data_IF_858774498803
#
_entry.id   IF_858774498803
#
_cell.length_a   1.000
_cell.length_b   1.000
_cell.length_c   1.000
_cell.angle_alpha   90.00
_cell.angle_beta   90.00
_cell.angle_gamma   90.00
#
_symmetry.space_group_name_H-M   'P 1'
#
loop_
_entity.id
_entity.type
_entity.pdbx_description
1 polymer ?
#
# COMPACT_ATOMS: atom_id res chain seq x y z
N UNK A 1 -11.44 12.17 -13.66
CA UNK A 1 -10.72 11.99 -14.65
C UNK A 1 -10.82 11.33 -15.90
N UNK A 2 -10.17 12.18 -16.97
CA UNK A 2 -10.56 12.79 -18.18
C UNK A 2 -10.49 11.33 -19.34
N UNK A 3 -11.47 10.74 -20.35
CA UNK A 3 -11.58 9.45 -20.98
C UNK A 3 -10.14 9.73 -21.95
N UNK A 4 -9.19 8.64 -21.35
CA UNK A 4 -8.27 8.21 -22.16
C UNK A 4 -8.55 7.97 -24.05
N UNK A 5 -7.95 8.97 -24.59
CA UNK A 5 -8.01 8.66 -26.41
C UNK A 5 -6.31 8.00 -26.60
N UNK A 6 -6.55 7.44 -28.04
CA UNK A 6 -5.90 6.95 -28.99
C UNK A 6 -6.04 7.63 -29.72
N UNK A 7 -5.18 8.04 -31.10
CA UNK A 7 -5.25 8.19 -32.22
C UNK A 7 -5.11 7.47 -33.40
N UNK A 8 -4.29 6.50 -32.98
CA UNK A 8 -4.34 5.38 -33.85
C UNK A 8 -4.85 3.46 -33.36
N UNK A 9 -5.26 2.81 -34.41
CA UNK A 9 -5.38 1.59 -33.75
C UNK A 9 -4.27 1.08 -32.77
N UNK A 10 -4.41 0.09 -31.80
CA UNK A 10 -3.45 -0.53 -31.50
C UNK A 10 -3.87 -2.08 -31.11
N UNK A 11 -3.01 -2.96 -32.07
CA UNK A 11 -2.96 -4.18 -32.07
C UNK A 11 -2.09 -4.92 -32.66
N UNK A 12 -2.55 -6.34 -33.15
CA UNK A 12 -1.52 -7.15 -34.13
C UNK A 12 -1.88 -6.26 -35.62
N UNK A 13 -0.57 -6.07 -36.19
CA UNK A 13 -1.20 -5.56 -37.83
C UNK A 13 -1.20 -4.32 -37.67
N UNK A 14 -1.80 -3.13 -36.80
CA UNK A 14 -1.74 -2.05 -36.49
C UNK A 14 -0.41 -1.22 -36.67
N UNK A 15 -0.95 0.48 -36.70
CA UNK A 15 0.44 0.83 -36.88
C UNK A 15 0.48 1.79 -35.28
N UNK A 16 0.39 0.93 -34.28
CA UNK A 16 0.72 0.43 -32.94
C UNK A 16 2.05 2.00 -32.62
N UNK A 17 1.46 3.12 -32.35
CA UNK A 17 1.80 4.34 -32.18
C UNK A 17 2.39 4.33 -30.36
N UNK A 18 3.24 4.47 -30.16
CA UNK A 18 4.44 4.48 -28.83
C UNK A 18 3.39 4.88 -28.22
N UNK A 19 2.36 6.03 -28.18
CA UNK A 19 1.60 6.70 -27.36
C UNK A 19 0.32 6.38 -26.95
N UNK A 20 -0.28 5.78 -28.20
CA UNK A 20 -1.51 4.76 -28.25
C UNK A 20 -1.55 3.70 -27.46
N UNK A 21 -0.18 2.81 -27.71
CA UNK A 21 0.10 1.73 -27.32
C UNK A 21 0.62 1.81 -25.88
N UNK A 22 1.04 2.99 -25.23
CA UNK A 22 1.49 3.06 -23.64
C UNK A 22 -0.26 2.93 -23.02
N UNK A 23 -0.89 4.26 -23.60
CA UNK A 23 -2.46 4.66 -23.34
C UNK A 23 -2.98 2.74 -22.70
N UNK A 24 -3.07 2.53 -24.37
CA UNK A 24 -3.53 0.75 -24.15
C UNK A 24 -2.95 0.47 -22.96
N UNK A 25 -1.61 0.01 -22.96
CA UNK A 25 -0.91 -0.85 -21.78
C UNK A 25 -1.66 -0.40 -20.50
N UNK A 26 -1.52 0.83 -19.90
CA UNK A 26 -1.79 1.57 -18.62
C UNK A 26 -2.92 1.07 -18.46
N UNK A 27 -4.42 1.16 -19.55
CA UNK A 27 -5.94 0.82 -19.45
C UNK A 27 -5.49 -0.31 -18.88
N UNK A 28 -5.02 -1.58 -19.77
CA UNK A 28 -5.31 -2.71 -19.24
C UNK A 28 -4.28 -3.11 -17.82
N UNK A 29 -3.44 -2.95 -17.57
CA UNK A 29 -2.93 -2.69 -16.06
C UNK A 29 -3.56 -2.13 -15.04
N UNK A 30 -4.59 -1.10 -15.55
CA UNK A 30 -5.33 -0.99 -14.09
C UNK A 30 -6.91 -2.09 -13.81
N UNK A 31 -6.76 -2.99 -14.39
CA UNK A 31 -7.58 -4.24 -14.36
C UNK A 31 -6.07 -5.41 -14.11
N UNK A 32 -5.56 -5.37 -14.32
CA UNK A 32 -4.76 -7.22 -14.25
C UNK A 32 -3.66 -6.98 -13.33
N UNK A 33 -3.68 -6.26 -12.13
CA UNK A 33 -2.78 -6.06 -10.82
C UNK A 33 -1.11 -5.72 -11.60
N UNK A 34 -1.20 -5.02 -13.06
CA UNK A 34 -0.19 -4.62 -13.22
C UNK A 34 1.04 -5.22 -13.79
N UNK A 35 0.84 -6.40 -14.70
CA UNK A 35 1.52 -7.42 -15.25
C UNK A 35 2.29 -6.67 -16.23
N UNK A 36 1.51 -5.98 -17.30
CA UNK A 36 2.58 -5.37 -18.66
C UNK A 36 3.69 -4.54 -18.37
N UNK A 37 4.42 -4.52 -19.15
CA UNK A 37 5.49 -3.12 -19.14
C UNK A 37 4.84 -2.06 -19.84
N UNK A 38 4.80 -0.87 -19.57
CA UNK A 38 4.25 -0.01 -20.33
C UNK A 38 5.10 0.86 -21.27
N UNK A 39 5.93 0.09 -22.11
CA UNK A 39 7.02 0.54 -23.09
C UNK A 39 6.40 0.71 -24.42
N UNK A 40 5.06 0.97 -25.02
CA UNK A 40 4.69 1.33 -25.94
C UNK A 40 4.99 0.41 -27.26
N UNK A 41 5.18 -0.93 -26.48
CA UNK A 41 5.40 -2.01 -27.68
C UNK A 41 3.89 -2.63 -27.37
N UNK A 42 3.26 -3.03 -28.78
CA UNK A 42 2.94 -4.49 -28.76
C UNK A 42 3.53 -5.59 -29.20
N UNK A 43 3.97 -6.47 -27.79
CA UNK A 43 4.75 -7.72 -27.68
C UNK A 43 3.69 -8.39 -27.19
N UNK A 44 3.98 -9.84 -27.53
CA UNK A 44 3.18 -11.00 -26.90
C UNK A 44 2.38 -10.69 -26.10
N UNK A 45 2.86 -10.15 -24.88
CA UNK A 45 2.29 -10.09 -23.80
C UNK A 45 1.19 -9.22 -24.11
N UNK A 46 1.05 -7.55 -24.73
CA UNK A 46 0.29 -6.99 -24.75
C UNK A 46 -0.88 -7.45 -25.62
N UNK A 47 -0.31 -8.14 -26.77
CA UNK A 47 -1.51 -8.58 -27.57
C UNK A 47 -2.16 -9.84 -26.75
N UNK A 48 -1.75 -10.81 -25.91
CA UNK A 48 -2.12 -11.34 -25.29
C UNK A 48 -3.64 -10.99 -24.00
N UNK A 49 -3.10 -9.76 -23.60
CA UNK A 49 -3.45 -8.87 -23.08
C UNK A 49 -5.11 -8.23 -23.73
N UNK A 50 -4.92 -7.56 -24.71
CA UNK A 50 -5.79 -7.81 -25.57
C UNK A 50 -7.12 -8.29 -25.93
N UNK A 51 -6.52 -9.34 -26.31
CA UNK A 51 -7.72 -10.95 -26.62
C UNK A 51 -8.10 -11.29 -25.69
N UNK A 52 -7.41 -11.07 -24.27
CA UNK A 52 -7.99 -11.98 -23.79
C UNK A 52 -9.31 -10.62 -22.41
N UNK A 53 -8.46 -9.53 -22.98
CA UNK A 53 -10.02 -8.62 -22.24
C UNK A 53 -11.09 -8.13 -23.23
N UNK A 54 -11.05 -8.61 -24.83
CA UNK A 54 -11.85 -8.88 -25.62
C UNK A 54 -12.80 -9.75 -24.95
N UNK A 55 -12.47 -11.25 -25.11
CA UNK A 55 -12.96 -12.27 -24.79
C UNK A 55 -13.88 -12.39 -23.30
N UNK A 56 -13.08 -11.89 -22.34
CA UNK A 56 -13.34 -12.12 -20.98
C UNK A 56 -14.57 -10.93 -20.48
N UNK A 57 -14.22 -9.64 -20.81
CA UNK A 57 -14.77 -8.49 -20.38
C UNK A 57 -15.24 -7.80 -21.58
N UNK A 58 -15.08 -7.88 -22.88
CA UNK A 58 -16.27 -7.06 -23.87
C UNK A 58 -17.17 -8.20 -24.03
N UNK A 59 -16.86 -9.30 -24.23
CA UNK A 59 -17.82 -10.59 -24.34
C UNK A 59 -17.54 -10.66 -25.98
N UNK A 60 -16.52 -10.33 -26.62
CA UNK A 60 -16.48 -10.80 -28.16
C UNK A 60 -16.24 -12.10 -28.26
N UNK A 61 -17.35 -12.87 -28.87
CA UNK A 61 -17.18 -13.92 -29.50
C UNK A 61 -15.83 -14.78 -29.75
N UNK A 62 -15.04 -13.98 -31.17
CA UNK A 62 -14.12 -13.85 -31.92
C UNK A 62 -12.98 -12.71 -31.40
N UNK A 63 -12.43 -12.72 -30.28
CA UNK A 63 -11.68 -11.85 -29.78
C UNK A 63 -10.76 -11.05 -31.33
N UNK A 64 -10.41 -9.87 -31.85
CA UNK A 64 -9.89 -9.69 -33.25
C UNK A 64 -8.36 -8.94 -32.95
N UNK A 65 -8.15 -8.78 -31.23
CA UNK A 65 -6.76 -8.49 -30.88
C UNK A 65 -6.75 -6.86 -31.13
N UNK A 66 -7.67 -6.41 -31.68
CA UNK A 66 -7.38 -5.03 -31.60
C UNK A 66 -8.31 -3.47 -31.33
N UNK A 67 -7.69 -2.69 -30.80
CA UNK A 67 -7.66 -1.88 -29.64
C UNK A 67 -8.39 -0.23 -30.43
N UNK A 68 -9.49 -0.06 -31.48
CA UNK A 68 -9.78 0.81 -32.28
C UNK A 68 -10.02 2.19 -31.69
N UNK A 69 -9.76 3.65 -31.84
CA UNK A 69 -10.21 4.83 -31.08
C UNK A 69 -11.82 4.90 -30.65
N UNK A 70 -12.57 4.53 -31.59
CA UNK A 70 -14.31 4.73 -31.39
C UNK A 70 -14.34 2.74 -31.26
N UNK A 71 -13.77 1.91 -30.94
CA UNK A 71 -14.14 0.83 -30.74
C UNK A 71 -14.65 0.08 -29.56
N UNK A 72 -15.21 -0.38 -29.53
CA UNK A 72 -16.16 -1.12 -27.93
C UNK A 72 -14.69 -1.37 -26.99
N UNK A 73 -14.01 -2.15 -27.62
CA UNK A 73 -12.78 -2.56 -26.98
C UNK A 73 -12.21 -1.22 -25.61
N UNK A 74 -12.09 0.16 -26.42
CA UNK A 74 -11.91 1.14 -25.83
C UNK A 74 -12.55 1.78 -25.07
N UNK A 75 -13.54 2.24 -25.54
CA UNK A 75 -15.21 2.37 -24.36
C UNK A 75 -15.06 1.36 -23.46
N UNK A 76 -15.28 0.13 -23.52
CA UNK A 76 -14.82 -0.71 -22.20
C UNK A 76 -13.48 -0.57 -21.28
N UNK A 77 -12.96 -0.03 -22.00
CA UNK A 77 -11.67 -0.26 -21.30
C UNK A 77 -11.81 1.50 -20.57
N UNK A 78 -12.18 2.37 -20.78
CA UNK A 78 -12.48 3.88 -20.45
C UNK A 78 -13.45 3.69 -19.68
N UNK A 79 -14.41 3.14 -19.66
CA UNK A 79 -15.81 3.10 -18.60
C UNK A 79 -15.10 2.02 -17.87
N UNK A 80 -14.04 1.16 -17.62
CA UNK A 80 -13.76 0.30 -16.44
C UNK A 80 -12.98 1.17 -16.15
N UNK A 81 -12.03 2.38 -17.00
CA UNK A 81 -11.36 3.04 -15.72
C UNK A 81 -11.98 4.56 -15.39
N UNK A 82 -13.31 4.59 -15.82
CA UNK A 82 -13.76 6.21 -15.48
C UNK A 82 -15.05 5.78 -14.32
N UNK A 83 -15.41 4.37 -14.69
CA UNK A 83 -16.06 3.73 -13.75
C UNK A 83 -15.27 3.21 -12.56
N UNK A 84 -14.19 3.57 -12.00
CA UNK A 84 -13.74 3.52 -11.05
C UNK A 84 -14.70 4.30 -9.97
N UNK A 85 -15.90 3.38 -9.13
CA UNK A 85 -15.95 4.26 -8.30
C UNK A 85 -14.59 4.52 -7.02
N UNK A 86 -14.56 5.17 -6.75
CA UNK A 86 -13.52 5.13 -5.34
C UNK A 86 -14.54 4.29 -4.77
N UNK A 87 -13.83 2.92 -4.02
CA UNK A 87 -14.51 1.25 -4.08
C UNK A 87 -14.17 0.74 -5.27
N UNK A 88 -12.92 0.08 -5.24
CA UNK A 88 -12.11 -1.54 -5.17
C UNK A 88 -10.73 -1.64 -4.60
N UNK A 89 -10.65 -1.07 -3.14
CA UNK A 89 -9.72 -1.53 -2.51
C UNK A 89 -8.67 -3.22 -3.18
N UNK A 90 -7.90 -2.70 -3.41
CA UNK A 90 -6.80 -3.88 -3.89
C UNK A 90 -7.43 -5.41 -2.79
N UNK A 91 -7.08 -6.50 -3.41
CA UNK A 91 -7.72 -7.59 -3.23
C UNK A 91 -6.54 -8.44 -3.14
N UNK A 92 -5.79 -8.46 -1.88
CA UNK A 92 -4.58 -9.09 -1.50
C UNK A 92 -4.87 -10.65 -1.36
N UNK A 93 -4.01 -11.44 -2.57
CA UNK A 93 -4.31 -12.97 -2.66
C UNK A 93 -3.45 -13.65 -0.98
N UNK A 94 -3.95 -14.63 0.01
CA UNK A 94 -3.60 -15.30 1.02
C UNK A 94 -2.18 -16.07 0.78
N UNK A 95 -1.51 -16.04 -0.73
CA UNK A 95 -0.83 -16.99 -0.87
C UNK A 95 0.86 -15.96 -0.59
N UNK A 96 0.79 -14.88 -0.46
CA UNK A 96 1.72 -13.91 -0.21
C UNK A 96 3.01 -14.61 0.92
N UNK A 97 4.20 -14.60 1.15
CA UNK A 97 4.81 -15.72 2.18
C UNK A 97 4.93 -13.89 2.98
N UNK A 98 4.91 -14.99 4.54
CA UNK A 98 5.17 -13.43 5.70
C UNK A 98 6.21 -12.59 6.03
N UNK A 99 7.16 -11.92 4.87
CA UNK A 99 7.83 -11.36 4.80
C UNK A 99 7.76 -10.49 3.08
N UNK A 100 8.01 -8.92 3.50
CA UNK A 100 8.56 -8.63 2.26
C UNK A 100 9.95 -9.30 1.87
N UNK A 101 9.14 -9.69 0.18
CA UNK A 101 10.32 -10.28 -0.76
C UNK A 101 11.22 -8.81 -1.45
N UNK A 102 12.46 -9.22 -2.14
CA UNK A 102 13.00 -8.85 -2.33
C UNK A 102 12.58 -7.92 -3.74
N UNK A 103 11.28 -8.96 -4.04
CA UNK A 103 11.40 -8.17 -5.16
C UNK A 103 9.71 -7.07 -4.86
N UNK A 104 8.95 -7.25 -4.02
CA UNK A 104 8.29 -6.15 -3.09
C UNK A 104 9.15 -5.09 -2.90
N UNK A 105 10.61 -5.28 -2.44
CA UNK A 105 11.31 -4.19 -1.83
C UNK A 105 11.41 -3.33 -3.45
N UNK A 106 11.93 -3.77 -4.11
CA UNK A 106 12.18 -3.45 -5.41
C UNK A 106 11.54 -2.85 -6.46
N UNK A 107 9.84 -3.46 -5.84
CA UNK A 107 9.09 -2.59 -6.65
C UNK A 107 8.58 -1.09 -6.46
N UNK A 108 8.59 -1.42 -4.65
CA UNK A 108 8.10 -0.61 -3.49
C UNK A 108 9.37 0.85 -4.10
N UNK A 109 10.63 0.25 -3.92
CA UNK A 109 11.92 1.30 -4.27
C UNK A 109 11.46 2.07 -5.54
N UNK A 110 11.20 1.72 -6.64
CA UNK A 110 10.78 2.23 -8.47
C UNK A 110 9.44 2.95 -8.29
N UNK A 111 8.24 2.67 -7.29
CA UNK A 111 7.37 3.06 -7.07
C UNK A 111 7.65 4.60 -6.40
N UNK A 112 8.43 4.57 -5.17
CA UNK A 112 8.73 5.58 -4.57
C UNK A 112 10.17 6.20 -5.03
N UNK A 113 10.79 6.58 -6.29
CA UNK A 113 11.99 6.57 -6.60
C UNK A 113 13.21 6.81 -5.76
N UNK A 114 13.15 5.78 -4.77
CA UNK A 114 14.21 5.80 -3.77
C UNK A 114 15.38 4.40 -3.93
N UNK A 115 15.96 4.44 -2.54
CA UNK A 115 17.38 3.11 -2.65
C UNK A 115 16.15 1.91 -2.26
N UNK A 116 16.36 0.67 -2.40
CA UNK A 116 16.03 -0.29 -1.88
C UNK A 116 16.55 -0.41 -0.51
N UNK A 117 17.39 -0.03 0.11
CA UNK A 117 18.45 0.07 0.98
C UNK A 117 17.71 0.90 2.38
N UNK A 118 17.32 2.47 1.60
CA UNK A 118 15.71 3.36 2.34
C UNK A 118 14.87 2.61 3.05
N UNK A 119 14.27 1.57 2.27
CA UNK A 119 13.17 0.92 2.65
C UNK A 119 13.14 -0.27 3.62
N UNK A 120 14.15 -0.62 3.47
CA UNK A 120 14.62 -1.93 4.20
C UNK A 120 15.62 -1.18 5.45
N UNK A 121 15.88 0.05 5.61
CA UNK A 121 16.44 0.58 6.55
C UNK A 121 15.03 1.21 7.65
N UNK A 122 14.22 1.68 6.57
CA UNK A 122 12.48 2.22 7.97
C UNK A 122 12.20 0.55 8.37
N UNK A 123 12.24 -0.31 7.63
CA UNK A 123 11.40 -1.45 7.74
C UNK A 123 12.29 -2.24 9.07
N UNK A 124 13.87 -2.34 9.15
CA UNK A 124 14.24 -2.84 10.05
C UNK A 124 14.17 -1.37 11.27
N UNK A 125 13.73 -0.92 11.64
CA UNK A 125 13.63 0.25 12.45
C UNK A 125 12.58 -0.03 13.17
N UNK A 126 11.33 -0.16 12.72
CA UNK A 126 9.82 -0.57 13.08
C UNK A 126 9.44 -2.03 13.64
N UNK A 127 10.50 -2.89 12.82
CA UNK A 127 10.08 -4.25 13.12
C UNK A 127 11.73 -4.91 12.12
N UNK A 128 11.77 -6.06 13.20
CA UNK A 128 12.99 -6.71 12.49
C UNK A 128 12.36 -7.30 11.25
N UNK A 129 13.20 -7.50 9.93
CA UNK A 129 12.74 -7.70 8.64
C UNK A 129 11.56 -9.08 8.03
N UNK A 130 11.44 -9.85 9.17
CA UNK A 130 10.49 -11.19 8.99
C UNK A 130 9.43 -11.12 10.07
N UNK A 131 9.29 -9.94 10.64
CA UNK A 131 8.39 -9.78 11.72
C UNK A 131 7.22 -9.24 11.85
N UNK A 132 6.73 -8.84 10.66
CA UNK A 132 5.05 -8.78 9.92
C UNK A 132 4.22 -9.51 10.21
N UNK A 133 4.31 -11.11 10.74
CA UNK A 133 2.89 -11.95 11.41
C UNK A 133 3.59 -11.98 12.56
N UNK A 134 2.93 -12.43 13.70
CA UNK A 134 3.00 -13.34 14.55
C UNK A 134 2.18 -14.76 13.98
N UNK A 135 1.82 -14.96 13.27
CA UNK A 135 1.38 -15.88 12.83
C UNK A 135 0.64 -16.05 11.44
N UNK A 136 0.42 -16.94 10.47
CA UNK A 136 -0.24 -16.85 9.23
C UNK A 136 -1.45 -15.73 9.32
N UNK A 137 -1.27 -14.91 8.14
CA UNK A 137 -2.68 -13.82 8.25
C UNK A 137 -2.69 -13.03 9.80
N UNK A 138 -1.89 -13.10 10.75
CA UNK A 138 -2.29 -12.73 12.06
C UNK A 138 -0.85 -11.67 12.14
N UNK A 139 -1.36 -10.03 11.58
CA UNK A 139 -0.09 -8.91 11.84
C UNK A 139 0.40 -8.63 13.01
N UNK A 140 1.71 -8.67 13.17
CA UNK A 140 2.38 -7.88 14.07
C UNK A 140 1.55 -6.35 14.08
N UNK A 141 1.03 -6.21 15.84
CA UNK A 141 0.73 -4.98 15.94
C UNK A 141 1.13 -3.99 17.54
N UNK A 142 0.92 -2.92 17.72
CA UNK A 142 1.15 -2.02 18.73
C UNK A 142 0.12 -1.04 18.81
N UNK A 143 -0.91 -1.72 20.64
CA UNK A 143 -2.09 -0.80 20.34
C UNK A 143 -1.83 0.46 21.62
N UNK A 144 -2.30 1.54 20.97
CA UNK A 144 -1.97 3.00 21.80
C UNK A 144 -3.18 3.27 22.08
N UNK A 145 -3.44 3.39 23.82
CA UNK A 145 -4.71 3.57 24.76
C UNK A 145 -4.76 5.12 24.43
N UNK A 146 -3.82 5.85 24.26
CA UNK A 146 -3.66 7.32 23.89
C UNK A 146 -4.28 7.60 22.68
N UNK A 147 -4.39 6.86 21.50
CA UNK A 147 -5.08 7.07 20.40
C UNK A 147 -6.29 6.87 20.44
N UNK A 148 -6.68 5.92 21.56
CA UNK A 148 -7.84 5.28 21.51
C UNK A 148 -8.65 6.38 22.65
N UNK A 149 -8.31 6.71 23.66
CA UNK A 149 -9.10 8.03 24.52
C UNK A 149 -9.05 9.23 23.68
N UNK A 150 -8.14 9.67 22.99
CA UNK A 150 -8.51 10.97 21.93
C UNK A 150 -9.85 10.56 21.10
N UNK A 151 -9.60 9.60 20.23
CA UNK A 151 -10.62 9.46 19.56
C UNK A 151 -12.00 9.02 19.85
N UNK A 152 -12.36 8.55 21.26
CA UNK A 152 -13.13 8.05 22.27
C UNK A 152 -13.98 9.41 22.75
N UNK A 153 -12.93 10.53 22.89
CA UNK A 153 -12.90 11.98 23.95
C UNK A 153 -12.65 11.26 25.41
N UNK A 154 -11.76 10.21 25.83
CA UNK A 154 -12.08 10.13 27.12
C UNK A 154 -13.24 9.13 27.67
N UNK A 155 -14.20 8.97 27.14
CA UNK A 155 -15.42 8.69 27.36
C UNK A 155 -15.00 6.99 28.34
N UNK A 156 -14.13 6.23 27.92
CA UNK A 156 -13.43 5.09 28.76
C UNK A 156 -12.43 4.99 29.62
N UNK A 157 -11.75 6.06 30.09
CA UNK A 157 -10.75 6.75 30.68
C UNK A 157 -10.43 5.70 32.59
N UNK A 158 -12.15 5.99 32.84
CA UNK A 158 -12.06 5.32 34.14
C UNK A 158 -12.52 4.18 34.18
N UNK A 159 -13.29 3.49 33.06
CA UNK A 159 -14.05 2.64 33.41
C UNK A 159 -13.02 1.28 32.75
N UNK A 160 -12.17 1.81 31.64
CA UNK A 160 -11.01 0.80 31.40
C UNK A 160 -10.14 1.65 30.39
N UNK A 161 -8.99 2.10 32.52
CA UNK A 161 -8.00 2.69 32.23
C UNK A 161 -6.77 1.48 31.38
N UNK A 162 -6.45 0.49 31.30
CA UNK A 162 -5.60 -0.08 30.22
C UNK A 162 -6.01 0.12 28.92
N UNK A 163 -7.16 0.19 28.66
CA UNK A 163 -8.05 0.33 26.87
C UNK A 163 -7.63 1.99 26.60
N UNK A 164 -8.04 2.88 27.52
CA UNK A 164 -8.17 4.47 27.62
C UNK A 164 -7.24 5.04 28.80
N UNK A 165 -6.48 5.98 28.60
CA UNK A 165 -5.64 6.65 29.54
C UNK A 165 -4.42 7.12 28.18
N UNK A 166 -3.25 7.66 29.16
CA UNK A 166 -2.28 8.30 28.87
C UNK A 166 -1.18 7.02 28.42
N UNK A 167 -0.10 7.62 27.66
CA UNK A 167 0.57 6.91 26.92
C UNK A 167 1.13 5.60 28.16
N UNK A 168 1.49 4.19 27.14
CA UNK A 168 2.26 2.96 27.93
C UNK A 168 3.17 3.47 28.23
N UNK A 169 4.00 3.47 29.76
CA UNK A 169 5.37 3.25 29.72
C UNK A 169 5.85 2.21 29.52
N UNK A 170 5.44 0.72 29.33
CA UNK A 170 5.59 -0.47 29.33
C UNK A 170 4.42 -0.88 28.12
N UNK A 171 4.71 -1.58 27.00
CA UNK A 171 3.56 -2.13 26.26
C UNK A 171 3.39 -3.80 26.27
N UNK A 172 4.16 -4.20 26.72
CA UNK A 172 3.93 -5.70 26.84
C UNK A 172 4.55 -6.57 26.01
N UNK A 173 3.72 -8.19 26.15
CA UNK A 173 3.73 -9.26 24.85
C UNK A 173 2.92 -8.61 23.74
N UNK A 174 3.02 -9.13 22.60
CA UNK A 174 2.25 -9.37 21.34
C UNK A 174 0.87 -9.76 21.63
N UNK A 175 0.78 -10.85 22.25
CA UNK A 175 -0.45 -11.20 23.02
C UNK A 175 -1.39 -10.70 23.45
N UNK A 176 -0.21 -9.60 24.44
CA UNK A 176 -1.12 -8.29 25.31
C UNK A 176 -1.65 -7.04 24.60
N UNK A 177 -0.84 -7.23 23.51
CA UNK A 177 -1.70 -6.21 22.33
C UNK A 177 -2.99 -6.38 21.90
N UNK A 178 -3.40 -7.60 21.14
CA UNK A 178 -4.31 -8.18 20.66
C UNK A 178 -5.54 -8.58 21.89
N UNK A 179 -5.14 -8.48 23.04
CA UNK A 179 -5.97 -8.53 24.41
C UNK A 179 -6.60 -7.36 24.72
N UNK A 180 -6.05 -6.58 23.92
CA UNK A 180 -6.29 -4.78 24.11
C UNK A 180 -7.07 -4.51 22.88
N UNK A 181 -6.79 -4.97 21.90
CA UNK A 181 -7.25 -4.49 20.54
C UNK A 181 -9.11 -5.26 20.79
N UNK A 182 -9.08 -6.21 21.24
CA UNK A 182 -10.33 -7.03 21.35
C UNK A 182 -11.25 -6.29 22.80
N UNK A 183 -10.76 -5.93 23.55
CA UNK A 183 -11.45 -5.01 24.18
C UNK A 183 -11.48 -3.80 23.95
N UNK A 184 -10.30 -3.11 23.31
CA UNK A 184 -11.28 -1.56 22.75
C UNK A 184 -12.39 -1.72 21.72
N UNK A 185 -12.23 -2.60 20.69
CA UNK A 185 -13.09 -3.86 19.78
C UNK A 185 -14.48 -3.28 20.24
N UNK A 186 -14.78 -3.92 21.53
CA UNK A 186 -16.23 -4.27 21.98
C UNK A 186 -16.44 -2.56 22.57
N UNK A 187 -15.60 -2.07 22.99
CA UNK A 187 -16.23 -0.47 23.25
C UNK A 187 -16.52 0.50 22.14
N UNK A 188 -15.78 0.58 20.98
CA UNK A 188 -15.79 1.30 19.85
C UNK A 188 -14.81 0.37 19.00
N UNK A 189 -15.13 -0.34 18.12
CA UNK A 189 -14.81 -1.08 17.00
C UNK A 189 -13.50 0.17 15.80
N UNK A 190 -14.29 1.20 15.61
CA UNK A 190 -14.05 2.19 15.02
C UNK A 190 -12.43 2.69 15.44
N UNK A 191 -12.92 3.57 16.47
CA UNK A 191 -11.31 3.71 17.29
C UNK A 191 -10.41 3.08 17.76
N UNK A 192 -10.71 1.63 17.89
CA UNK A 192 -9.61 0.94 18.17
C UNK A 192 -9.03 0.35 17.50
N UNK A 193 -9.61 0.12 16.15
CA UNK A 193 -8.70 -0.36 14.70
C UNK A 193 -7.85 0.64 14.22
N UNK A 194 -8.74 1.76 14.44
CA UNK A 194 -7.53 3.25 14.52
C UNK A 194 -6.52 3.44 15.42
N UNK A 195 -6.57 3.09 16.98
CA UNK A 195 -5.32 3.47 17.62
C UNK A 195 -4.28 1.99 17.43
N UNK A 196 -4.60 1.07 16.71
CA UNK A 196 -3.26 0.66 16.39
C UNK A 196 -2.26 0.45 15.18
N UNK A 197 -1.06 0.18 15.43
CA UNK A 197 -0.45 0.49 14.66
C UNK A 197 0.39 -1.22 13.57
N UNK A 198 0.33 -1.21 12.48
CA UNK A 198 0.10 -2.64 12.00
C UNK A 198 1.33 -3.26 10.85
N UNK A 199 1.69 -4.66 11.12
CA UNK A 199 2.48 -5.18 10.02
C UNK A 199 4.04 -4.50 10.17
N UNK A 200 4.78 -4.93 9.27
CA UNK A 200 5.69 -4.68 8.92
C UNK A 200 6.68 -3.21 9.31
N UNK A 201 5.55 -2.46 8.69
CA UNK A 201 5.84 -0.97 8.43
C UNK A 201 5.31 -0.34 9.76
N UNK A 202 4.71 -0.53 10.17
CA UNK A 202 3.86 -0.24 11.80
C UNK A 202 3.05 0.91 11.25
N UNK A 203 2.28 1.09 10.07
CA UNK A 203 1.34 2.27 9.70
C UNK A 203 0.39 2.04 10.87
N UNK A 204 0.16 3.51 11.42
CA UNK A 204 -1.09 3.73 12.09
C UNK A 204 -2.49 3.72 11.41
N UNK A 205 -3.40 2.78 12.05
CA UNK A 205 -4.71 2.37 11.36
C UNK A 205 -5.31 3.78 11.19
N UNK A 206 -5.26 5.00 12.16
CA UNK A 206 -5.69 5.99 11.68
C UNK A 206 -5.19 6.61 10.41
N UNK A 207 -3.91 6.50 9.93
CA UNK A 207 -3.36 6.85 8.54
C UNK A 207 -4.20 6.00 7.26
N UNK A 208 -5.23 4.48 7.81
CA UNK A 208 -5.69 4.45 6.56
C UNK A 208 -5.90 5.29 5.20
N UNK A 209 -6.61 6.48 5.17
CA UNK A 209 -6.88 7.20 4.30
C UNK A 209 -5.73 7.61 3.57
N UNK A 210 -4.31 7.88 4.30
CA UNK A 210 -3.13 8.20 3.37
C UNK A 210 -2.37 6.70 2.93
N UNK A 211 -2.56 5.71 3.38
CA UNK A 211 -2.26 4.70 3.38
C UNK A 211 -3.12 4.08 1.93
N UNK A 212 -4.19 4.64 1.24
CA UNK A 212 -4.84 4.63 0.44
C UNK A 212 -6.32 3.45 0.29
N UNK A 213 -6.71 3.73 1.67
CA UNK A 213 -7.76 2.82 1.69
C UNK A 213 -9.02 3.52 2.36
N UNK A 214 -10.02 3.38 1.35
CA UNK A 214 -11.05 4.22 2.04
C UNK A 214 -12.09 4.33 3.28
N UNK A 215 -12.00 3.24 3.93
CA UNK A 215 -11.88 2.80 5.12
C UNK A 215 -10.94 1.94 6.17
N UNK A 216 -11.36 1.93 6.96
CA UNK A 216 -10.70 0.94 7.99
C UNK A 216 -10.31 -0.35 8.19
N UNK A 217 -12.08 -1.01 7.93
CA UNK A 217 -11.93 -2.09 8.05
C UNK A 217 -11.11 -2.85 7.02
N UNK A 218 -11.22 -2.12 6.04
CA UNK A 218 -10.27 -3.06 4.88
C UNK A 218 -8.83 -2.86 4.49
N UNK A 219 -8.50 -1.23 5.33
CA UNK A 219 -7.19 -1.60 5.63
C UNK A 219 -6.85 -2.60 6.63
N UNK A 220 -7.90 -2.90 7.77
CA UNK A 220 -6.89 -3.81 8.25
C UNK A 220 -7.33 -5.11 8.11
N UNK A 221 -8.09 -5.78 6.81
CA UNK A 221 -8.26 -6.67 5.76
C UNK A 221 -6.60 -6.68 5.21
N UNK A 222 -6.08 -5.78 4.26
CA UNK A 222 -4.88 -5.52 3.99
C UNK A 222 -3.68 -5.89 4.90
N UNK A 223 -3.20 -5.36 6.18
CA UNK A 223 -2.57 -5.54 6.85
C UNK A 223 -2.74 -7.27 7.17
N UNK A 224 -3.23 -8.03 7.35
CA UNK A 224 -2.99 -9.38 6.80
C UNK A 224 -2.35 -10.18 5.77
N UNK A 225 -2.12 -9.32 5.17
CA UNK A 225 -1.08 -9.39 3.80
C UNK A 225 -0.02 -8.82 3.41
N UNK A 226 0.89 -9.32 2.60
CA UNK A 226 2.77 -8.28 3.13
C UNK A 226 2.42 -7.69 1.84
N UNK A 227 1.44 -7.57 0.64
CA UNK A 227 1.07 -6.96 0.06
C UNK A 227 0.45 -6.00 0.35
N UNK A 228 -0.59 -6.13 0.92
CA UNK A 228 -1.35 -4.67 1.72
C UNK A 228 -0.51 -3.88 2.36
N UNK A 229 0.20 -4.33 3.44
CA UNK A 229 1.33 -3.68 4.07
C UNK A 229 2.21 -2.83 3.47
N UNK A 230 2.40 -3.27 2.39
CA UNK A 230 3.39 -2.70 0.90
C UNK A 230 2.84 -1.92 0.44
N UNK A 231 1.80 -2.02 0.05
CA UNK A 231 0.97 -1.02 -0.21
C UNK A 231 0.40 -0.17 0.08
N UNK A 232 0.06 -0.47 1.40
CA UNK A 232 -0.19 0.79 2.94
C UNK A 232 0.75 1.51 2.48
N UNK A 233 2.32 1.42 3.13
CA UNK A 233 3.57 2.13 3.33
C UNK A 233 3.65 3.08 1.71
N UNK A 234 3.97 2.29 0.68
CA UNK A 234 3.94 2.97 -0.57
C UNK A 234 2.51 4.05 -0.78
N UNK A 235 1.82 4.24 -0.41
CA UNK A 235 0.43 5.12 -0.43
C UNK A 235 0.36 6.27 0.86
N UNK A 236 1.30 5.76 1.92
CA UNK A 236 1.40 6.63 2.84
C UNK A 236 2.34 7.49 2.76
N UNK A 237 3.41 7.31 2.20
CA UNK A 237 4.73 7.89 2.05
C UNK A 237 4.40 8.75 0.73
N UNK A 238 3.65 8.09 -0.21
CA UNK A 238 3.21 9.17 -1.22
C UNK A 238 2.35 10.58 -0.62
N UNK A 239 1.32 10.06 -0.23
CA UNK A 239 0.94 10.85 0.29
C UNK A 239 1.43 12.29 0.80
N UNK A 240 2.63 12.45 1.16
CA UNK A 240 3.16 13.87 1.97
C UNK A 240 4.70 13.43 1.02
N UNK A 241 4.33 14.86 0.64
CA UNK A 241 5.61 15.15 -0.25
C UNK A 241 6.99 15.15 0.64
N UNK A 242 6.77 15.70 1.80
CA UNK A 242 7.59 15.45 2.90
C UNK A 242 8.39 14.64 3.43
N UNK A 243 7.56 13.57 3.36
CA UNK A 243 7.84 12.10 3.67
C UNK A 243 8.36 11.17 2.70
N UNK A 244 8.09 11.67 0.96
CA UNK A 244 8.41 11.31 0.20
C UNK A 244 9.92 11.46 -0.41
N UNK A 245 10.19 13.35 -0.18
CA UNK A 245 11.18 13.68 -0.68
C UNK A 245 12.34 13.63 0.51
N UNK A 246 12.26 13.47 1.65
CA UNK A 246 13.13 13.16 2.82
C UNK A 246 13.36 11.38 2.49
N UNK A 247 12.82 10.37 2.64
CA UNK A 247 13.35 9.41 1.90
C UNK A 247 14.09 8.83 0.91
N UNK A 248 13.64 10.10 -0.02
CA UNK A 248 14.18 9.97 -1.71
C UNK A 248 15.61 10.61 -1.61
N UNK A 249 16.02 11.29 -0.41
CA UNK A 249 17.09 12.28 -0.31
C UNK A 249 18.28 11.87 1.29
N UNK A 250 17.20 10.56 1.94
CA UNK A 250 17.53 10.43 2.56
C UNK A 250 18.51 11.33 3.83
N UNK A 251 17.18 12.21 4.39
CA UNK A 251 17.23 13.07 5.44
C UNK A 251 16.61 12.24 6.31
N UNK A 252 17.06 11.53 7.26
CA UNK A 252 16.55 10.51 8.25
C UNK A 252 16.09 11.42 9.29
N UNK A 253 16.11 12.38 10.03
CA UNK A 253 15.72 13.63 10.48
C UNK A 253 14.32 13.94 10.08
N UNK A 254 14.28 14.44 9.35
CA UNK A 254 12.95 14.90 8.52
C UNK A 254 12.19 14.06 8.27
N UNK A 255 12.71 12.77 7.97
CA UNK A 255 11.89 11.44 7.75
C UNK A 255 11.24 10.66 8.71
N UNK A 256 12.00 10.79 10.03
CA UNK A 256 11.80 10.16 11.54
C UNK A 256 10.69 10.98 12.11
N UNK A 257 10.64 12.34 11.95
CA UNK A 257 9.88 13.43 12.98
C UNK A 257 8.62 13.09 11.91
N UNK A 258 8.68 12.82 10.59
CA UNK A 258 7.13 12.65 9.86
C UNK A 258 6.49 11.46 10.12
N UNK A 259 7.33 10.84 9.95
CA UNK A 259 6.94 9.04 10.37
C UNK A 259 6.52 8.54 11.62
N UNK A 260 7.50 9.07 12.44
CA UNK A 260 7.24 8.32 14.37
C UNK A 260 6.79 9.90 14.92
N UNK A 261 6.68 11.09 14.38
CA UNK A 261 6.28 11.94 14.95
C UNK A 261 6.53 12.56 15.69
N UNK A 262 6.78 14.10 16.41
CA UNK A 262 7.40 15.33 17.22
C UNK A 262 8.50 14.14 18.25
N UNK A 263 8.10 13.12 18.73
CA UNK A 263 9.07 12.61 20.31
C UNK A 263 10.00 11.67 19.71
N UNK A 264 10.11 11.67 18.28
CA UNK A 264 11.25 10.94 17.45
C UNK A 264 13.07 11.14 17.69
N UNK A 265 13.25 12.11 18.39
CA UNK A 265 13.92 12.16 18.86
C UNK A 265 14.58 11.36 20.03
N UNK A 266 13.60 11.43 20.96
CA UNK A 266 14.03 10.81 22.07
C UNK A 266 14.21 8.81 22.02
N UNK A 267 13.61 8.47 21.41
CA UNK A 267 13.56 7.18 20.26
C UNK A 267 14.59 7.03 19.45
N UNK A 268 15.15 8.04 19.07
CA UNK A 268 16.41 8.23 18.31
C UNK A 268 15.95 7.46 16.57
N UNK A 269 15.04 7.52 16.87
CA UNK A 269 14.68 6.34 15.40
C UNK A 269 15.15 7.02 13.69
N UNK A 270 15.85 8.33 13.94
CA UNK A 270 16.54 9.09 13.05
C UNK A 270 17.72 8.38 12.53
N UNK A 271 18.53 8.27 13.79
CA UNK A 271 19.91 7.59 14.17
C UNK A 271 19.86 6.36 13.89
N UNK A 272 18.81 5.47 14.14
CA UNK A 272 18.50 4.23 14.25
C UNK A 272 18.24 3.51 12.37
N UNK A 273 17.51 4.70 11.94
CA UNK A 273 17.33 4.51 10.24
C UNK A 273 18.62 4.82 9.94
N UNK A 274 19.55 5.37 9.91
CA UNK A 274 20.85 6.23 9.59
C UNK A 274 21.88 4.81 9.64
N UNK A 275 21.49 4.11 10.93
CA UNK A 275 22.58 2.71 10.90
C UNK A 275 22.35 2.05 10.14
N UNK A 276 20.82 1.88 9.61
CA UNK A 276 20.48 0.43 9.43
C UNK A 276 20.96 0.40 8.13
N UNK A 277 20.18 1.83 7.29
CA UNK A 277 21.14 2.07 5.75
C UNK A 277 22.33 1.80 5.52
N UNK A 278 23.13 2.57 6.28
CA UNK A 278 24.88 2.38 5.96
C UNK A 278 25.07 0.60 6.69
N UNK A 279 24.42 0.00 7.34
CA UNK A 279 24.81 -1.75 7.65
C UNK A 279 24.12 -2.42 6.19
N UNK A 280 22.88 -1.96 5.53
CA UNK A 280 22.78 -2.19 4.26
C UNK A 280 23.43 -1.84 2.65
N UNK A 281 24.47 -0.93 2.86
CA UNK A 281 25.10 -0.25 1.40
C UNK A 281 26.63 -0.74 1.88
N UNK A 282 27.14 -0.88 2.89
CA UNK A 282 28.49 -1.39 3.32
C UNK A 282 28.79 -2.66 3.35
N UNK A 283 27.77 -3.52 2.46
CA UNK A 283 28.51 -5.26 2.13
C UNK A 283 28.97 -4.83 0.42
#
# INVERSE_FOLDING_TARGET
MEEARIAFPVGKGQVNRIEDVKTVQQLLNSRSNGTLSVDGIVGIRTQAAIIHFQRQIVGMGTPDGIVSPHGPTLRKLNHLHTRRPAISQPSFSANSGDSVSEELYLNAARELNCEVAAIKAVVMTETALNSAFLSPGKPKILYERHYFRRLTQGRYDRSHPDISGDQYDRYGSNNRQYERLEQAIRLDRRAALMSASWGAFQIMGANYRTAGFDDIESFVAAMSNINGQVFAFINHIKSSTILLSALQRKDWKKFARHYNGKDYEKKKYDLIIANNYNLLTNR
#
